data_IF_074858583908
#
_entry.id   IF_074858583908
#
_cell.length_a   1.000
_cell.length_b   1.000
_cell.length_c   1.000
_cell.angle_alpha   90.00
_cell.angle_beta   90.00
_cell.angle_gamma   90.00
#
_symmetry.space_group_name_H-M   'P 1'
#
loop_
_entity.id
_entity.type
_entity.pdbx_description
1 polymer ?
#
# COMPACT_ATOMS: atom_id res chain seq x y z
N UNK A 1 -1.58 -56.32 -22.98
CA UNK A 1 -3.03 -55.75 -23.77
C UNK A 1 -4.27 -55.53 -23.07
N UNK A 2 -4.95 -54.16 -23.24
CA UNK A 2 -6.09 -54.28 -22.76
C UNK A 2 -5.84 -52.99 -21.75
N UNK A 3 -5.65 -51.52 -21.75
CA UNK A 3 -6.98 -51.08 -22.35
C UNK A 3 -7.69 -50.36 -21.21
N UNK A 4 -7.29 -49.55 -20.43
CA UNK A 4 -8.32 -48.75 -19.32
C UNK A 4 -7.18 -47.80 -19.07
N UNK A 5 -7.45 -46.52 -19.67
CA UNK A 5 -7.10 -45.27 -19.15
C UNK A 5 -7.70 -44.12 -20.05
N UNK A 6 -8.67 -44.51 -20.51
CA UNK A 6 -9.61 -43.02 -21.23
C UNK A 6 -10.60 -42.36 -20.68
N UNK A 7 -11.21 -42.80 -19.61
CA UNK A 7 -12.19 -42.58 -19.20
C UNK A 7 -12.29 -41.08 -17.90
N UNK A 8 -11.13 -40.99 -17.31
CA UNK A 8 -10.53 -40.11 -16.53
C UNK A 8 -10.42 -38.86 -16.75
N UNK A 9 -10.23 -38.21 -17.78
CA UNK A 9 -10.26 -37.26 -18.47
C UNK A 9 -10.81 -36.23 -19.04
N UNK A 10 -11.62 -36.88 -19.44
CA UNK A 10 -12.96 -36.13 -19.92
C UNK A 10 -14.20 -35.62 -18.70
N UNK A 11 -13.77 -36.29 -17.33
CA UNK A 11 -14.98 -36.14 -16.57
C UNK A 11 -14.31 -34.48 -15.70
N UNK A 12 -12.98 -34.37 -16.15
CA UNK A 12 -11.94 -33.18 -15.47
C UNK A 12 -11.96 -31.78 -16.05
N UNK A 13 -12.38 -31.87 -17.78
CA UNK A 13 -12.84 -30.76 -18.37
C UNK A 13 -14.11 -30.59 -18.02
N UNK A 14 -15.30 -31.62 -18.33
CA UNK A 14 -16.47 -31.21 -17.88
C UNK A 14 -17.20 -30.50 -16.76
N UNK A 15 -16.39 -30.68 -15.54
CA UNK A 15 -16.37 -30.07 -13.93
C UNK A 15 -15.84 -28.28 -13.86
N UNK A 16 -15.07 -28.31 -14.97
CA UNK A 16 -14.52 -26.79 -15.28
C UNK A 16 -15.60 -25.85 -16.20
N UNK A 17 -16.00 -26.20 -16.91
CA UNK A 17 -16.81 -25.64 -17.87
C UNK A 17 -18.45 -25.74 -16.98
N UNK A 18 -18.99 -26.19 -15.92
CA UNK A 18 -20.00 -25.80 -15.65
C UNK A 18 -20.04 -24.76 -14.29
N UNK A 19 -18.45 -24.75 -13.79
CA UNK A 19 -18.45 -23.53 -12.82
C UNK A 19 -18.39 -21.70 -13.72
N UNK A 20 -17.98 -22.26 -14.68
CA UNK A 20 -18.23 -20.71 -15.69
C UNK A 20 -19.44 -20.00 -16.04
N UNK A 21 -21.01 -20.91 -15.77
CA UNK A 21 -22.10 -20.80 -16.63
C UNK A 21 -22.90 -20.99 -15.41
N UNK A 22 -23.02 -20.76 -14.41
CA UNK A 22 -23.92 -20.53 -13.61
C UNK A 22 -24.06 -19.16 -12.90
N UNK A 23 -23.40 -18.32 -13.63
CA UNK A 23 -24.18 -16.88 -13.50
C UNK A 23 -25.23 -16.75 -14.64
N UNK A 24 -26.35 -17.08 -14.03
CA UNK A 24 -28.04 -16.72 -14.68
C UNK A 24 -28.96 -17.97 -14.58
N UNK A 25 -29.98 -17.45 -13.72
CA UNK A 25 -31.43 -17.76 -13.31
C UNK A 25 -31.67 -19.23 -12.71
N UNK A 26 -32.26 -18.55 -11.55
CA UNK A 26 -33.26 -19.10 -10.36
C UNK A 26 -33.43 -20.50 -9.83
N UNK A 27 -34.14 -20.89 -8.16
CA UNK A 27 -33.83 -21.29 -7.87
C UNK A 27 -34.16 -22.84 -7.03
N UNK A 28 -33.68 -24.07 -6.90
CA UNK A 28 -34.54 -24.84 -5.99
C UNK A 28 -34.13 -24.66 -4.33
N UNK A 29 -35.17 -24.44 -3.57
CA UNK A 29 -35.62 -24.61 -2.59
C UNK A 29 -35.32 -26.02 -1.36
N UNK A 30 -34.75 -25.14 -0.32
CA UNK A 30 -34.31 -26.72 0.57
C UNK A 30 -34.82 -25.51 1.47
N UNK A 31 -35.88 -26.00 2.90
CA UNK A 31 -36.21 -25.86 4.05
C UNK A 31 -35.51 -26.26 5.18
N UNK A 32 -34.61 -25.17 5.74
CA UNK A 32 -34.51 -25.34 7.20
C UNK A 32 -35.16 -25.21 8.39
N UNK A 33 -35.30 -25.81 9.20
CA UNK A 33 -36.83 -25.56 10.65
C UNK A 33 -35.80 -24.78 11.55
N UNK A 34 -37.15 -23.68 11.80
CA UNK A 34 -36.88 -22.77 12.58
C UNK A 34 -37.28 -22.86 14.11
N UNK A 35 -35.73 -22.87 14.70
CA UNK A 35 -35.76 -23.12 16.16
C UNK A 35 -36.33 -21.30 16.70
N UNK A 36 -37.06 -21.49 17.55
CA UNK A 36 -37.49 -20.30 18.59
C UNK A 36 -36.81 -19.67 19.51
N UNK A 37 -37.00 -18.25 19.26
CA UNK A 37 -35.88 -17.83 21.04
C UNK A 37 -36.97 -17.31 21.76
N UNK A 38 -36.86 -17.63 22.78
CA UNK A 38 -37.41 -16.95 23.80
C UNK A 38 -37.83 -16.06 24.42
N UNK A 39 -39.35 -15.82 25.20
CA UNK A 39 -39.29 -14.47 25.92
C UNK A 39 -38.78 -14.50 27.06
N UNK A 40 -38.61 -13.30 27.39
CA UNK A 40 -38.12 -12.63 28.48
C UNK A 40 -39.07 -11.28 28.52
N UNK A 41 -39.89 -11.23 29.99
CA UNK A 41 -40.97 -10.26 30.21
C UNK A 41 -40.37 -9.16 30.42
N UNK A 42 -41.32 -8.12 30.52
CA UNK A 42 -41.76 -6.67 31.08
C UNK A 42 -41.53 -6.62 32.69
N UNK A 43 -40.76 -5.81 33.16
CA UNK A 43 -41.08 -5.26 34.30
C UNK A 43 -40.88 -3.61 34.31
N UNK A 44 -43.03 -2.80 34.67
CA UNK A 44 -43.24 -1.30 35.00
C UNK A 44 -42.34 -0.77 35.98
N UNK A 45 -42.99 0.52 35.44
CA UNK A 45 -42.99 1.73 36.11
C UNK A 45 -41.92 1.97 37.24
N UNK A 46 -41.62 3.47 37.62
CA UNK A 46 -42.06 4.15 38.84
C UNK A 46 -41.57 5.93 37.44
N UNK A 47 -42.41 6.65 38.20
CA UNK A 47 -42.23 7.91 37.86
C UNK A 47 -41.54 8.97 38.77
N UNK A 48 -40.56 9.72 38.92
CA UNK A 48 -40.82 10.86 39.49
C UNK A 48 -39.48 11.90 39.38
N UNK A 49 -39.92 13.04 38.93
CA UNK A 49 -39.32 14.42 39.18
C UNK A 49 -38.08 15.24 38.52
N UNK A 50 -38.45 15.85 37.88
CA UNK A 50 -37.60 17.48 37.78
C UNK A 50 -36.08 17.67 38.31
N UNK A 51 -35.57 18.07 36.83
CA UNK A 51 -34.12 18.73 37.04
C UNK A 51 -34.26 19.55 35.76
N UNK A 52 -34.62 21.14 36.32
CA UNK A 52 -34.26 22.26 35.51
C UNK A 52 -32.49 21.94 34.85
N UNK A 53 -32.18 21.19 33.55
CA UNK A 53 -30.56 21.64 33.28
C UNK A 53 -30.16 21.63 31.51
N UNK A 54 -29.88 22.81 31.66
CA UNK A 54 -29.54 23.51 30.57
C UNK A 54 -29.91 23.02 29.26
N UNK A 55 -30.61 22.90 28.67
CA UNK A 55 -30.88 23.96 26.66
C UNK A 55 -29.53 23.97 26.34
N UNK A 56 -28.49 22.98 26.22
CA UNK A 56 -28.07 22.87 24.87
C UNK A 56 -28.65 22.22 23.73
N UNK A 57 -28.91 23.04 23.38
CA UNK A 57 -29.55 22.37 21.73
C UNK A 57 -28.03 21.70 20.97
N UNK A 58 -28.29 20.34 21.08
CA UNK A 58 -28.13 19.38 20.19
C UNK A 58 -27.01 20.20 19.38
N UNK A 59 -25.97 20.42 19.58
CA UNK A 59 -24.91 19.45 18.72
C UNK A 59 -25.32 18.76 18.27
N UNK A 60 -26.06 18.20 17.37
CA UNK A 60 -25.91 16.53 17.04
C UNK A 60 -24.15 16.02 16.38
N UNK A 61 -24.12 15.40 17.20
CA UNK A 61 -22.90 14.58 16.85
C UNK A 61 -23.12 14.12 15.04
N UNK A 62 -22.49 15.03 14.42
CA UNK A 62 -22.65 15.10 12.81
C UNK A 62 -21.51 13.78 12.64
N UNK A 63 -22.54 12.73 12.37
CA UNK A 63 -22.01 11.51 12.00
C UNK A 63 -20.85 11.27 11.29
N UNK A 64 -19.59 11.18 11.62
CA UNK A 64 -18.36 11.56 11.34
C UNK A 64 -17.96 10.76 9.62
N UNK A 65 -18.91 9.60 9.29
CA UNK A 65 -19.17 9.12 8.41
C UNK A 65 -20.08 10.01 6.95
N UNK A 66 -20.87 10.82 7.68
CA UNK A 66 -21.57 11.91 6.33
C UNK A 66 -20.57 12.76 5.48
N UNK A 67 -21.22 12.31 4.50
CA UNK A 67 -19.83 13.04 3.44
C UNK A 67 -19.18 12.23 2.71
N UNK A 68 -18.46 10.65 3.25
CA UNK A 68 -17.62 10.30 3.04
C UNK A 68 -17.94 8.44 1.40
N UNK A 69 -17.61 8.76 0.83
CA UNK A 69 -17.34 7.85 -0.44
C UNK A 69 -17.80 6.77 0.21
N UNK A 70 -18.41 5.79 -0.88
CA UNK A 70 -18.21 4.35 -0.34
C UNK A 70 -16.77 3.24 -0.37
N UNK A 71 -15.99 4.55 -1.28
CA UNK A 71 -14.60 3.69 -1.07
C UNK A 71 -13.34 4.53 0.34
N UNK A 72 -14.01 5.58 0.67
CA UNK A 72 -13.29 6.11 1.90
C UNK A 72 -13.89 5.13 3.03
N UNK A 73 -15.11 4.46 3.09
CA UNK A 73 -15.90 3.92 3.89
C UNK A 73 -14.99 2.22 3.98
N UNK A 74 -14.86 1.82 2.91
CA UNK A 74 -13.75 0.54 2.73
C UNK A 74 -12.40 0.63 3.11
N UNK A 75 -12.09 1.84 3.11
CA UNK A 75 -10.44 1.78 3.46
C UNK A 75 -10.18 2.25 5.21
N UNK A 76 -11.62 2.81 5.47
CA UNK A 76 -11.31 2.87 7.33
C UNK A 76 -11.57 1.44 7.58
N UNK A 77 -12.72 0.74 7.43
CA UNK A 77 -12.83 -0.47 7.49
C UNK A 77 -11.71 -1.50 7.50
N UNK A 78 -10.86 -1.32 6.32
CA UNK A 78 -9.66 -2.21 6.19
C UNK A 78 -8.92 -1.77 7.07
N UNK A 79 -8.41 -0.89 7.55
CA UNK A 79 -7.56 0.12 8.77
C UNK A 79 -7.89 -0.73 9.91
N UNK A 80 -9.30 -0.29 10.37
CA UNK A 80 -9.96 -0.78 11.71
C UNK A 80 -9.52 -2.53 11.82
N UNK A 81 -9.99 -2.98 10.25
CA UNK A 81 -10.13 -4.65 10.63
C UNK A 81 -8.85 -4.74 10.80
N UNK A 82 -7.40 -4.67 10.43
CA UNK A 82 -6.44 -4.76 10.33
C UNK A 82 -5.64 -4.49 12.00
N UNK A 83 -6.29 -3.64 12.43
CA UNK A 83 -6.22 -2.78 13.90
C UNK A 83 -7.01 -3.90 15.12
N UNK A 84 -8.02 -4.18 14.93
CA UNK A 84 -8.94 -4.90 15.48
C UNK A 84 -8.68 -6.55 15.34
N UNK A 85 -8.18 -7.34 14.53
CA UNK A 85 -7.79 -8.77 14.48
C UNK A 85 -6.41 -9.17 14.60
N UNK A 86 -5.64 -7.87 14.86
CA UNK A 86 -4.05 -8.16 14.33
C UNK A 86 -3.43 -9.33 15.59
N UNK A 87 -3.06 -10.10 15.41
CA UNK A 87 -2.35 -10.86 16.46
C UNK A 87 -0.88 -10.61 16.68
N UNK A 88 -0.78 -9.35 17.44
CA UNK A 88 0.80 -8.85 17.23
C UNK A 88 1.56 -10.34 18.09
N UNK A 89 1.54 -11.36 17.99
CA UNK A 89 2.42 -13.03 19.07
C UNK A 89 2.96 -12.99 17.47
N UNK A 90 2.05 -13.88 16.57
CA UNK A 90 1.94 -14.08 15.51
C UNK A 90 2.58 -13.61 14.50
N UNK A 91 1.92 -12.22 13.83
CA UNK A 91 2.03 -11.83 12.68
C UNK A 91 3.04 -10.65 13.32
N UNK A 92 3.06 -10.40 14.15
CA UNK A 92 4.66 -8.80 14.64
C UNK A 92 3.64 -7.99 14.93
N UNK A 93 4.47 -6.29 14.51
CA UNK A 93 4.13 -5.10 14.95
C UNK A 93 2.89 -4.61 13.66
N UNK A 94 1.34 -4.21 13.72
CA UNK A 94 1.25 -3.92 12.81
C UNK A 94 1.39 -2.92 12.22
N UNK A 95 1.11 -2.73 10.89
CA UNK A 95 1.67 -2.06 9.77
C UNK A 95 0.91 -0.99 10.12
N UNK A 96 0.61 0.01 11.07
CA UNK A 96 -0.77 1.00 10.97
C UNK A 96 -0.18 2.48 10.76
N UNK A 97 1.38 2.60 10.69
CA UNK A 97 2.28 3.99 10.57
C UNK A 97 3.11 3.23 9.52
N UNK A 98 3.51 4.31 9.10
CA UNK A 98 5.01 4.57 8.04
C UNK A 98 6.17 3.72 8.96
N UNK A 99 6.41 3.99 10.22
CA UNK A 99 7.47 3.87 11.50
C UNK A 99 7.12 2.53 11.48
N UNK A 100 5.87 2.10 12.19
CA UNK A 100 5.81 0.90 12.69
C UNK A 100 6.20 -0.61 11.46
N UNK A 101 5.27 -0.23 10.13
CA UNK A 101 5.62 -0.72 9.06
C UNK A 101 7.08 -1.13 8.35
N UNK A 102 7.82 0.44 8.33
CA UNK A 102 9.07 0.04 8.47
C UNK A 102 10.75 -0.80 9.34
N UNK A 103 10.03 -0.70 10.48
CA UNK A 103 10.27 -1.83 11.82
C UNK A 103 10.02 -2.92 11.43
N UNK A 104 9.17 -3.57 11.31
CA UNK A 104 8.85 -4.99 10.82
C UNK A 104 9.23 -5.31 9.58
N UNK A 105 9.52 -4.38 8.19
CA UNK A 105 10.49 -4.47 7.15
C UNK A 105 11.92 -4.71 7.47
N UNK A 106 12.38 -3.56 8.25
CA UNK A 106 13.47 -3.51 8.43
C UNK A 106 14.30 -4.80 8.76
N UNK A 107 13.65 -5.45 10.19
CA UNK A 107 14.61 -7.01 10.80
C UNK A 107 14.31 -7.93 9.50
N UNK A 108 13.37 -8.05 8.33
CA UNK A 108 13.16 -8.68 6.93
C UNK A 108 14.15 -8.25 6.24
N UNK A 109 14.65 -7.01 6.03
CA UNK A 109 15.53 -6.60 4.77
C UNK A 109 17.10 -7.30 5.64
N UNK A 110 17.03 -6.94 7.30
CA UNK A 110 18.20 -7.34 7.46
C UNK A 110 19.02 -8.80 7.57
N UNK A 111 17.30 -10.13 7.60
CA UNK A 111 17.85 -11.38 7.74
C UNK A 111 18.60 -11.39 6.44
N UNK A 112 17.94 -10.79 5.50
CA UNK A 112 18.27 -10.89 3.84
C UNK A 112 19.69 -10.81 3.38
N UNK A 113 19.87 -9.53 3.81
CA UNK A 113 21.10 -8.82 4.13
C UNK A 113 22.49 -9.80 4.42
N UNK A 114 22.09 -10.53 5.51
CA UNK A 114 22.79 -11.18 6.33
C UNK A 114 22.89 -12.82 5.51
N UNK A 115 22.13 -12.92 4.28
CA UNK A 115 22.05 -14.48 3.47
C UNK A 115 22.81 -13.48 2.16
N UNK A 116 23.35 -12.37 2.02
CA UNK A 116 24.13 -11.99 0.84
C UNK A 116 23.31 -11.61 -0.34
N UNK A 117 21.20 -11.34 0.20
CA UNK A 117 20.53 -10.84 -0.94
C UNK A 117 20.81 -9.23 -1.16
N UNK A 118 21.24 -9.07 -1.96
CA UNK A 118 21.11 -7.24 -2.42
C UNK A 118 20.05 -6.36 -3.07
N UNK A 119 19.53 -7.64 -3.78
CA UNK A 119 17.95 -6.69 -4.16
C UNK A 119 17.05 -7.48 -3.96
N UNK A 120 16.45 -6.51 -3.13
CA UNK A 120 15.04 -6.81 -2.21
C UNK A 120 13.78 -6.05 -2.92
N UNK A 121 12.50 -6.80 -2.47
CA UNK A 121 11.60 -6.36 -2.80
C UNK A 121 10.65 -6.36 -1.27
N UNK A 122 9.83 -4.82 -1.23
CA UNK A 122 8.86 -4.87 -0.14
C UNK A 122 7.23 -4.69 -1.21
N UNK A 123 6.07 -5.00 -0.18
CA UNK A 123 5.02 -5.06 -1.10
C UNK A 123 3.81 -4.85 -0.08
N UNK A 124 3.65 -3.38 0.30
CA UNK A 124 3.26 -3.27 1.15
C UNK A 124 1.64 -3.13 0.14
N UNK A 125 0.82 -3.64 -0.14
CA UNK A 125 -0.51 -3.46 -0.36
C UNK A 125 -2.01 -3.37 0.24
N UNK A 126 -0.88 -1.80 0.81
CA UNK A 126 -2.03 -1.13 1.56
C UNK A 126 -2.56 -0.39 0.60
N UNK A 127 -3.48 0.29 0.84
CA UNK A 127 -4.16 1.12 -0.32
C UNK A 127 -3.51 2.68 -0.51
N UNK A 128 -3.14 2.95 1.05
CA UNK A 128 -2.40 4.26 0.98
C UNK A 128 -0.48 4.29 0.19
N UNK A 129 -0.24 2.71 0.10
CA UNK A 129 0.85 2.37 -0.31
C UNK A 129 1.06 2.09 -1.94
N UNK A 130 -0.04 2.03 -2.46
CA UNK A 130 -0.50 1.31 -3.64
C UNK A 130 -0.83 2.22 -4.77
N UNK A 131 0.10 2.16 -5.69
CA UNK A 131 -0.35 3.79 -6.95
C UNK A 131 -1.69 2.84 -7.70
N UNK A 132 -1.58 1.59 -8.00
CA UNK A 132 -2.88 1.10 -8.47
C UNK A 132 -4.38 1.62 -7.42
N UNK A 133 -4.99 1.78 -6.69
CA UNK A 133 -5.54 2.32 -5.66
C UNK A 133 -6.11 3.77 -6.55
N UNK A 134 -5.05 4.29 -7.04
CA UNK A 134 -5.10 5.76 -7.78
C UNK A 134 -4.72 7.19 -6.39
N UNK A 135 -4.28 8.69 -7.72
CA UNK A 135 -4.64 9.25 -6.82
C UNK A 135 -4.77 9.86 -5.62
N UNK A 136 -6.13 10.01 -5.33
CA UNK A 136 -7.04 9.87 -4.25
C UNK A 136 -6.75 8.94 -2.65
N UNK A 137 -6.04 7.81 -3.52
CA UNK A 137 -5.78 6.82 -1.94
C UNK A 137 -4.18 7.25 -1.72
N UNK A 138 -3.33 7.03 -2.76
CA UNK A 138 -1.93 6.95 -2.89
C UNK A 138 -1.62 7.73 -2.08
N UNK A 139 -0.86 7.88 -0.63
CA UNK A 139 -0.27 9.14 -0.47
C UNK A 139 1.04 8.84 -0.12
N UNK A 140 1.28 9.59 -1.34
CA UNK A 140 3.17 9.92 -1.47
C UNK A 140 4.08 10.01 -0.60
N UNK A 141 3.47 10.75 0.59
CA UNK A 141 4.52 11.45 2.24
C UNK A 141 4.05 10.09 2.90
N UNK A 142 3.37 9.47 2.98
CA UNK A 142 3.59 7.84 4.20
C UNK A 142 4.35 6.91 3.67
N UNK A 143 4.30 7.13 1.87
CA UNK A 143 5.56 6.47 1.07
C UNK A 143 6.37 6.87 1.57
N UNK A 144 6.89 7.99 1.56
CA UNK A 144 8.55 8.62 2.04
C UNK A 144 8.82 8.41 3.21
N UNK A 145 7.70 8.57 4.06
CA UNK A 145 7.89 8.27 5.58
C UNK A 145 8.22 6.78 5.28
N UNK A 146 7.79 6.03 4.95
CA UNK A 146 8.40 4.38 4.87
C UNK A 146 9.81 4.45 4.67
N UNK A 147 10.21 5.14 3.82
CA UNK A 147 11.70 4.98 3.39
C UNK A 147 12.77 5.30 4.11
N UNK A 148 12.37 6.48 4.79
CA UNK A 148 12.65 7.39 5.65
C UNK A 148 13.19 6.56 6.93
N UNK A 149 12.41 6.09 7.33
CA UNK A 149 11.17 4.96 8.47
C UNK A 149 13.00 4.14 8.48
N UNK A 150 12.40 3.38 7.51
CA UNK A 150 13.51 2.16 6.80
C UNK A 150 14.53 2.35 6.71
N UNK A 151 15.04 3.48 6.37
CA UNK A 151 16.66 4.05 5.58
C UNK A 151 17.08 4.13 7.14
N UNK A 152 16.42 4.53 8.22
CA UNK A 152 17.28 5.27 9.95
C UNK A 152 17.54 4.08 11.13
N UNK A 153 16.36 2.91 10.60
CA UNK A 153 16.46 1.51 11.18
C UNK A 153 17.41 0.80 10.17
N UNK A 154 18.00 0.62 9.21
CA UNK A 154 19.10 -0.23 8.67
C UNK A 154 20.74 1.04 8.59
N UNK A 155 20.24 1.98 9.06
CA UNK A 155 21.87 2.73 9.32
C UNK A 155 22.04 2.56 11.16
N UNK A 156 20.54 2.38 12.00
CA UNK A 156 20.76 2.01 12.96
C UNK A 156 21.62 0.40 13.23
N UNK A 157 21.31 -0.10 12.44
CA UNK A 157 21.93 -1.72 12.47
C UNK A 157 23.20 -1.43 11.81
N UNK A 158 23.58 -0.89 11.15
CA UNK A 158 24.52 -0.60 10.54
C UNK A 158 24.89 -1.41 9.53
N UNK A 159 24.02 -1.29 8.99
CA UNK A 159 23.85 -2.18 7.22
C UNK A 159 23.87 -1.43 6.37
N UNK A 160 23.57 -0.32 6.32
CA UNK A 160 23.77 0.70 4.91
C UNK A 160 24.33 2.14 5.60
N UNK A 161 25.16 3.13 4.89
CA UNK A 161 25.57 4.04 5.60
C UNK A 161 24.07 5.43 5.05
N UNK A 162 23.95 5.27 3.70
CA UNK A 162 22.63 5.95 3.21
C UNK A 162 22.28 5.95 2.04
N UNK A 163 20.77 6.47 2.29
CA UNK A 163 19.73 5.67 0.89
C UNK A 163 20.21 6.97 -0.08
N UNK A 164 19.82 6.47 -1.41
CA UNK A 164 19.35 7.24 -2.15
C UNK A 164 17.34 6.70 -2.40
N UNK A 165 16.43 7.42 -1.75
CA UNK A 165 15.15 7.36 -2.36
C UNK A 165 14.96 8.31 -3.90
N UNK A 166 14.50 7.23 -4.56
CA UNK A 166 14.52 7.13 -6.04
C UNK A 166 12.54 7.43 -6.16
N UNK A 167 11.78 8.55 -6.78
CA UNK A 167 10.80 8.17 -7.40
C UNK A 167 10.99 8.69 -8.38
N UNK A 168 9.47 8.33 -9.26
CA UNK A 168 9.74 8.36 -10.46
C UNK A 168 10.63 9.56 -11.34
N UNK A 169 9.80 10.76 -11.04
CA UNK A 169 9.91 12.31 -11.79
C UNK A 169 10.11 12.83 -11.14
N UNK A 170 10.27 14.17 -11.00
CA UNK A 170 10.65 15.55 -10.58
C UNK A 170 9.59 16.42 -10.33
N UNK A 171 8.16 15.99 -10.49
CA UNK A 171 6.37 16.42 -10.15
C UNK A 171 6.14 15.64 -9.00
N UNK A 172 6.27 14.33 -8.71
CA UNK A 172 6.05 13.66 -7.61
C UNK A 172 7.31 14.05 -6.39
N UNK A 173 8.33 14.29 -6.89
CA UNK A 173 9.23 14.56 -5.55
C UNK A 173 9.04 16.27 -5.61
N UNK A 174 8.61 17.22 -6.13
CA UNK A 174 8.67 18.15 -5.74
C UNK A 174 7.08 18.07 -4.43
N UNK A 175 5.97 17.33 -5.17
CA UNK A 175 5.15 17.10 -4.77
C UNK A 175 5.31 16.58 -2.76
N UNK A 176 6.16 15.39 -2.97
CA UNK A 176 6.33 15.45 -1.88
C UNK A 176 6.93 16.19 -0.70
N UNK A 177 8.09 16.67 -1.57
CA UNK A 177 8.91 18.00 -0.95
C UNK A 177 7.89 19.26 -0.03
N UNK A 178 7.02 19.78 -1.04
CA UNK A 178 5.76 20.51 -0.58
C UNK A 178 5.08 19.70 0.51
N UNK A 179 4.56 18.77 0.71
CA UNK A 179 3.96 18.38 1.51
C UNK A 179 4.57 17.91 2.90
N UNK A 180 6.11 17.62 2.85
CA UNK A 180 7.46 18.11 4.04
C UNK A 180 7.12 19.06 4.81
N UNK A 181 7.23 20.36 3.84
CA UNK A 181 7.66 21.79 4.19
C UNK A 181 6.37 22.45 4.89
N UNK A 182 4.94 22.03 4.69
CA UNK A 182 3.80 21.98 5.03
C UNK A 182 3.30 21.56 6.13
N UNK A 183 3.90 20.39 6.51
CA UNK A 183 4.31 19.97 8.14
C UNK A 183 4.90 20.31 8.70
N UNK A 184 5.97 21.08 8.52
CA UNK A 184 6.96 21.95 9.35
C UNK A 184 6.54 23.41 9.80
N UNK A 185 5.86 23.91 8.40
CA UNK A 185 5.56 24.93 9.19
C UNK A 185 4.02 25.00 9.78
N UNK A 186 3.23 24.06 10.58
CA UNK A 186 2.57 23.76 11.32
C UNK A 186 0.95 24.64 10.51
N UNK A 187 0.84 24.87 9.37
CA UNK A 187 0.01 25.61 8.85
C UNK A 187 -1.16 24.62 8.69
N UNK A 188 -2.14 24.46 9.52
CA UNK A 188 -3.32 23.36 9.47
C UNK A 188 -3.74 23.57 8.34
N UNK A 189 -4.13 22.68 7.86
CA UNK A 189 -5.14 22.65 6.62
C UNK A 189 -6.92 22.77 6.44
N UNK A 190 -7.11 23.55 8.03
CA UNK A 190 -8.72 23.89 8.39
C UNK A 190 -8.85 25.41 8.39
N UNK A 191 -7.55 25.98 7.95
CA UNK A 191 -7.75 27.70 7.51
C UNK A 191 -7.91 27.49 6.04
N UNK A 192 -7.48 26.86 4.84
CA UNK A 192 -7.77 27.20 3.48
C UNK A 192 -9.21 27.29 2.78
N UNK A 193 -9.95 26.58 3.82
CA UNK A 193 -11.25 27.18 3.20
C UNK A 193 -12.65 28.16 3.83
N UNK A 194 -11.96 29.02 4.01
CA UNK A 194 -12.69 30.09 4.97
C UNK A 194 -12.06 31.59 4.77
N UNK A 195 -10.15 31.64 4.19
CA UNK A 195 -9.85 32.80 3.99
C UNK A 195 -8.26 33.03 3.00
N UNK A 196 -8.70 33.11 2.02
CA UNK A 196 -7.33 33.88 1.09
C UNK A 196 -8.01 33.80 -0.32
N UNK A 197 -8.71 34.82 -0.64
CA UNK A 197 -9.09 35.49 -2.02
C UNK A 197 -7.92 36.51 -2.22
N UNK A 198 -7.76 37.01 -1.18
CA UNK A 198 -6.94 38.51 -0.98
C UNK A 198 -5.65 38.80 -1.30
N UNK A 199 -4.67 38.52 -0.65
CA UNK A 199 -3.18 38.62 -0.63
C UNK A 199 -2.34 37.57 -1.78
N UNK A 200 -2.37 36.63 -1.70
CA UNK A 200 -1.45 35.95 -2.72
C UNK A 200 -1.58 36.28 -4.10
N UNK A 201 -2.77 37.19 -4.26
CA UNK A 201 -3.02 37.47 -6.11
C UNK A 201 -2.61 38.78 -6.42
N UNK A 202 -2.62 39.57 -4.90
CA UNK A 202 -2.58 41.09 -4.78
C UNK A 202 -1.06 41.09 -4.69
N UNK A 203 0.04 40.23 -4.25
CA UNK A 203 1.47 39.74 -4.44
C UNK A 203 1.98 39.33 -5.72
N UNK A 204 1.50 38.59 -6.02
CA UNK A 204 1.68 38.26 -7.51
C UNK A 204 1.79 39.19 -8.46
N UNK A 205 0.50 40.08 -8.42
CA UNK A 205 0.56 41.05 -8.86
C UNK A 205 1.68 42.06 -8.95
N UNK A 206 1.87 42.47 -7.43
CA UNK A 206 2.88 43.47 -7.50
C UNK A 206 3.96 43.05 -7.98
N UNK A 207 4.43 42.28 -7.32
CA UNK A 207 5.55 41.46 -8.08
C UNK A 207 5.75 41.04 -9.82
N UNK A 208 4.87 41.04 -10.51
CA UNK A 208 4.41 41.34 -12.06
C UNK A 208 4.64 42.70 -12.44
N UNK A 209 3.69 43.20 -12.00
CA UNK A 209 4.05 44.96 -11.72
C UNK A 209 5.53 45.73 -11.76
N UNK A 210 6.25 44.84 -10.52
CA UNK A 210 7.69 45.56 -10.40
C UNK A 210 8.73 44.85 -11.60
N UNK A 211 8.32 43.70 -11.98
CA UNK A 211 9.21 43.29 -12.97
C UNK A 211 8.99 44.00 -14.43
N UNK A 212 7.97 44.12 -14.51
CA UNK A 212 7.60 45.22 -15.50
C UNK A 212 8.38 46.66 -15.87
N UNK A 213 8.38 47.47 -14.63
CA UNK A 213 8.53 48.96 -14.14
C UNK A 213 10.69 48.74 -14.52
N UNK A 214 11.09 47.41 -13.73
CA UNK A 214 11.99 47.64 -13.70
C UNK A 214 12.75 46.87 -15.33
N UNK A 215 13.15 47.71 -16.07
CA UNK A 215 14.03 47.69 -17.10
C UNK A 215 15.25 46.68 -16.94
N UNK A 216 15.72 46.43 -15.93
CA UNK A 216 16.56 45.66 -15.18
C UNK A 216 16.38 43.83 -15.87
N UNK A 217 17.56 43.48 -16.44
CA UNK A 217 18.08 42.48 -17.00
C UNK A 217 17.50 41.51 -15.79
N UNK A 218 16.60 40.18 -15.66
CA UNK A 218 16.08 39.74 -14.89
C UNK A 218 17.44 38.52 -15.00
N UNK A 219 18.17 38.68 -13.81
CA UNK A 219 19.16 37.89 -13.05
C UNK A 219 18.40 36.96 -12.62
N UNK A 220 18.67 35.63 -13.06
CA UNK A 220 18.04 34.12 -12.91
C UNK A 220 18.61 34.06 -11.05
N UNK A 221 17.60 34.38 -10.27
CA UNK A 221 17.72 33.92 -8.72
C UNK A 221 17.57 32.34 -9.08
N UNK A 222 18.56 31.45 -9.16
CA UNK A 222 18.84 30.31 -8.90
C UNK A 222 18.23 30.06 -7.08
N UNK A 223 16.51 29.59 -7.36
CA UNK A 223 16.39 28.96 -6.47
C UNK A 223 17.32 27.98 -6.33
N UNK A 224 17.92 28.03 -4.67
CA UNK A 224 18.79 26.83 -4.46
C UNK A 224 17.76 25.64 -3.73
N UNK A 225 17.23 25.00 -4.81
CA UNK A 225 16.49 23.63 -4.58
C UNK A 225 17.51 22.61 -3.80
N UNK A 226 17.42 22.21 -3.14
CA UNK A 226 17.93 21.25 -2.41
C UNK A 226 18.37 21.39 -0.45
N UNK A 227 17.24 21.56 -0.19
CA UNK A 227 17.26 21.46 1.45
C UNK A 227 17.76 19.42 1.70
N UNK A 228 18.12 19.08 0.93
CA UNK A 228 19.08 17.95 1.61
C UNK A 228 19.89 18.25 2.88
N UNK A 229 19.43 17.89 4.08
CA UNK A 229 19.94 18.12 5.38
C UNK A 229 21.31 17.51 5.24
N UNK A 230 22.39 18.33 5.09
CA UNK A 230 23.96 17.21 5.28
C UNK A 230 23.43 15.87 6.14
N UNK A 231 22.84 16.24 7.43
CA UNK A 231 22.82 15.21 8.51
C UNK A 231 21.57 13.97 7.93
N UNK A 232 20.48 14.39 7.36
CA UNK A 232 20.00 13.25 6.55
C UNK A 232 20.53 12.20 6.22
N UNK A 233 19.87 11.00 6.66
CA UNK A 233 20.34 9.46 6.41
C UNK A 233 20.40 8.78 4.89
N UNK A 234 19.09 9.97 4.46
CA UNK A 234 19.18 9.89 3.01
C UNK A 234 18.85 10.77 2.34
N UNK A 235 18.31 11.04 0.55
CA UNK A 235 18.46 11.60 -0.06
C UNK A 235 17.17 11.47 -0.89
N UNK A 236 15.50 12.46 -0.93
CA UNK A 236 14.92 12.06 -1.90
C UNK A 236 15.33 12.72 -3.08
N UNK A 237 15.46 11.83 -4.17
CA UNK A 237 15.64 12.31 -5.74
C UNK A 237 14.88 11.20 -6.80
N UNK A 238 14.61 12.45 -7.84
CA UNK A 238 14.07 11.17 -9.11
C UNK A 238 14.90 11.21 -10.17
N UNK A 239 14.01 9.57 -10.73
CA UNK A 239 14.99 8.61 -11.58
C UNK A 239 15.35 9.35 -12.93
N UNK A 240 14.29 9.98 -13.34
CA UNK A 240 14.50 10.73 -14.90
C UNK A 240 14.86 12.61 -14.78
N UNK A 241 14.77 12.82 -13.40
CA UNK A 241 14.36 14.77 -13.24
C UNK A 241 13.45 15.26 -13.76
N UNK A 242 13.58 16.03 -14.43
CA UNK A 242 12.53 17.23 -15.22
C UNK A 242 12.85 16.37 -16.43
N UNK A 243 13.60 15.67 -17.13
CA UNK A 243 13.55 15.52 -18.65
C UNK A 243 11.92 15.18 -18.68
N UNK A 244 11.28 15.28 -20.13
CA UNK A 244 10.12 14.87 -20.93
C UNK A 244 10.23 13.86 -21.41
N UNK A 245 10.41 12.56 -20.93
CA UNK A 245 10.60 11.28 -21.78
C UNK A 245 9.28 10.98 -22.73
N UNK A 246 9.54 10.84 -24.10
CA UNK A 246 8.74 10.57 -25.21
C UNK A 246 8.25 9.14 -24.82
N UNK A 247 7.11 9.01 -25.60
CA UNK A 247 6.45 7.89 -25.70
C UNK A 247 6.97 7.32 -27.11
N UNK A 248 7.60 7.69 -28.02
CA UNK A 248 8.35 6.52 -29.42
C UNK A 248 9.20 5.61 -29.19
N UNK A 249 9.77 5.59 -30.24
CA UNK A 249 11.10 4.62 -30.45
C UNK A 249 12.41 5.36 -29.21
N UNK A 250 12.59 6.22 -29.09
CA UNK A 250 13.48 7.22 -28.41
C UNK A 250 13.33 6.98 -27.02
N UNK A 251 12.13 6.78 -26.20
CA UNK A 251 11.99 6.46 -24.89
C UNK A 251 13.22 5.77 -24.64
N UNK A 252 13.77 4.37 -24.86
CA UNK A 252 14.67 3.62 -24.69
C UNK A 252 15.98 4.64 -24.39
N UNK A 253 16.48 5.15 -24.88
CA UNK A 253 17.80 6.04 -25.01
C UNK A 253 18.06 7.47 -24.25
N UNK A 254 16.22 8.09 -24.18
CA UNK A 254 15.92 9.13 -23.25
C UNK A 254 15.74 8.61 -22.04
N UNK A 255 15.29 7.72 -21.57
CA UNK A 255 15.16 7.11 -19.73
C UNK A 255 16.71 7.04 -19.71
N UNK A 256 17.57 5.95 -20.56
CA UNK A 256 18.94 5.66 -20.06
C UNK A 256 19.62 7.01 -19.77
N UNK A 257 19.23 8.21 -20.65
CA UNK A 257 20.14 9.35 -20.92
C UNK A 257 19.99 10.07 -19.34
N UNK A 258 18.24 10.06 -19.54
CA UNK A 258 18.21 10.96 -17.82
C UNK A 258 18.32 9.95 -16.39
N UNK A 259 18.25 8.50 -16.27
CA UNK A 259 18.80 7.90 -15.33
C UNK A 259 20.26 7.91 -15.01
N UNK A 260 21.05 8.58 -15.97
CA UNK A 260 22.96 8.51 -15.93
C UNK A 260 22.81 9.76 -15.30
N UNK A 261 22.22 11.02 -15.90
CA UNK A 261 22.27 11.85 -15.53
C UNK A 261 21.69 11.98 -13.96
N UNK A 262 20.08 11.99 -13.61
CA UNK A 262 19.49 11.81 -12.47
C UNK A 262 20.04 11.20 -11.08
N UNK A 263 19.80 9.96 -11.50
CA UNK A 263 19.59 8.44 -10.66
C UNK A 263 21.39 8.37 -10.44
N UNK A 264 22.02 9.30 -9.75
CA UNK A 264 23.12 9.32 -9.31
C UNK A 264 23.90 8.83 -7.69
N UNK A 265 24.32 7.40 -7.34
CA UNK A 265 24.30 7.83 -5.81
C UNK A 265 25.81 8.63 -5.59
N UNK A 266 25.38 9.80 -4.75
CA UNK A 266 26.59 10.69 -3.99
C UNK A 266 27.65 10.09 -3.70
N UNK A 267 28.93 9.56 -3.92
CA UNK A 267 30.21 8.91 -3.39
C UNK A 267 31.00 9.94 -2.25
N UNK A 268 30.80 11.50 -2.11
CA UNK A 268 31.64 12.09 -0.89
C UNK A 268 30.14 11.80 0.08
N UNK A 269 28.95 11.34 0.04
CA UNK A 269 28.08 11.73 1.46
C UNK A 269 28.05 10.05 1.43
N UNK A 270 28.55 8.84 0.69
CA UNK A 270 29.15 7.36 1.13
C UNK A 270 27.37 6.79 0.81
N UNK A 271 26.70 7.06 -0.32
CA UNK A 271 25.63 6.61 -0.63
C UNK A 271 25.68 4.49 -0.68
N UNK A 272 25.26 4.06 -0.48
CA UNK A 272 25.49 2.83 -0.25
C UNK A 272 24.16 1.86 -0.62
N UNK A 273 22.75 2.22 -0.58
CA UNK A 273 21.25 2.34 -0.63
C UNK A 273 20.64 2.84 -1.83
N UNK A 274 20.19 2.37 -2.43
CA UNK A 274 18.45 2.97 -3.15
C UNK A 274 17.68 1.78 -2.96
N UNK A 275 16.56 3.23 -2.18
CA UNK A 275 15.57 2.84 -2.39
C UNK A 275 14.19 2.97 -3.86
N UNK A 276 13.86 2.15 -4.50
CA UNK A 276 13.14 2.53 -5.68
C UNK A 276 11.49 2.41 -5.39
N UNK A 277 10.99 3.65 -5.55
CA UNK A 277 9.39 3.44 -5.25
C UNK A 277 8.52 3.54 -5.98
N UNK A 278 7.63 2.17 -6.19
CA UNK A 278 6.42 2.34 -7.08
C UNK A 278 6.55 2.22 -8.37
N UNK A 279 8.21 1.36 -8.81
CA UNK A 279 7.97 1.37 -10.18
C UNK A 279 7.27 0.50 -10.79
N UNK A 280 5.91 1.15 -11.99
CA UNK A 280 5.13 0.49 -13.07
C UNK A 280 5.22 0.21 -14.14
N UNK A 281 5.28 1.20 -14.93
CA UNK A 281 5.56 1.49 -16.51
C UNK A 281 6.65 1.40 -17.10
N UNK A 282 6.42 1.36 -18.61
CA UNK A 282 7.71 1.14 -19.41
C UNK A 282 8.70 2.05 -19.26
N UNK A 283 8.54 3.35 -18.85
CA UNK A 283 9.47 3.92 -18.73
C UNK A 283 10.41 4.01 -17.17
N UNK A 284 9.48 3.05 -16.17
CA UNK A 284 10.35 2.89 -14.82
C UNK A 284 11.08 1.66 -15.13
N UNK A 285 10.57 0.26 -15.97
CA UNK A 285 11.69 -0.93 -16.43
C UNK A 285 12.45 -0.43 -16.94
N UNK A 286 12.13 0.40 -17.77
CA UNK A 286 13.72 0.70 -18.41
C UNK A 286 15.04 1.56 -17.30
N UNK A 287 14.05 2.20 -16.50
CA UNK A 287 15.14 3.00 -15.77
C UNK A 287 15.38 2.05 -14.34
N UNK A 288 14.59 0.93 -13.98
CA UNK A 288 15.28 -0.34 -13.45
C UNK A 288 16.03 -1.06 -13.70
N UNK A 289 15.92 -1.53 -15.25
CA UNK A 289 17.08 -2.08 -16.12
C UNK A 289 18.72 -1.21 -15.84
N UNK A 290 18.32 -0.14 -16.05
CA UNK A 290 19.73 0.93 -16.09
C UNK A 290 20.59 0.72 -14.69
N UNK A 291 19.34 1.28 -13.68
CA UNK A 291 19.66 1.25 -12.27
C UNK A 291 20.34 -0.14 -11.97
N UNK A 292 19.72 -1.62 -12.18
CA UNK A 292 20.40 -2.64 -11.62
C UNK A 292 21.55 -3.06 -12.71
N UNK A 293 21.87 -2.66 -14.06
CA UNK A 293 23.54 -2.78 -14.14
C UNK A 293 24.16 -2.10 -13.63
N UNK A 294 23.87 -1.03 -13.23
CA UNK A 294 24.90 0.17 -12.65
C UNK A 294 25.53 -0.18 -11.09
N UNK A 295 24.51 -0.66 -10.44
CA UNK A 295 24.63 -0.63 -9.11
C UNK A 295 23.90 -2.04 -8.45
N UNK A 296 23.47 -2.57 -9.51
CA UNK A 296 23.15 -4.27 -8.72
C UNK A 296 24.07 -5.53 -8.41
N UNK A 297 24.91 -5.01 -8.82
CA UNK A 297 26.30 -6.34 -7.79
C UNK A 297 27.08 -5.27 -6.81
N UNK A 298 27.23 -4.05 -6.61
CA UNK A 298 27.77 -3.22 -5.81
C UNK A 298 27.39 -2.60 -4.64
N UNK A 299 25.43 -2.62 -5.04
CA UNK A 299 24.97 -1.83 -3.82
C UNK A 299 23.46 -2.67 -3.68
N UNK A 300 23.44 -2.13 -2.02
CA UNK A 300 21.69 -2.45 -2.06
C UNK A 300 20.49 -2.02 -2.61
N UNK A 301 19.62 -2.68 -3.13
CA UNK A 301 18.68 -1.77 -3.77
C UNK A 301 17.37 -2.78 -3.50
N UNK A 302 16.21 -1.72 -3.03
CA UNK A 302 15.03 -2.43 -1.94
C UNK A 302 13.85 -1.50 -3.00
N UNK A 303 13.15 -2.63 -3.66
CA UNK A 303 11.47 -2.09 -4.47
C UNK A 303 10.93 -1.83 -3.47
N UNK A 304 9.95 -1.22 -3.29
CA UNK A 304 8.78 -1.03 -2.48
C UNK A 304 8.02 -0.62 -3.56
N UNK A 305 6.94 -1.83 -2.98
CA UNK A 305 5.67 -1.82 -4.04
C UNK A 305 5.41 -1.73 -5.22
N UNK A 306 6.59 -2.51 -5.77
CA UNK A 306 6.83 -2.43 -7.52
C UNK A 306 5.22 -3.42 -8.35
N UNK A 307 4.89 -2.64 -9.36
CA UNK A 307 3.83 -2.78 -9.92
C UNK A 307 4.29 -3.03 -11.08
N UNK A 308 5.62 -3.54 -11.87
CA UNK A 308 5.53 -3.65 -12.99
C UNK A 308 5.26 -5.10 -13.43
N UNK A 309 4.64 -5.46 -14.61
CA UNK A 309 4.01 -6.14 -15.38
C UNK A 309 4.99 -7.35 -15.50
N UNK A 310 6.63 -6.71 -15.91
CA UNK A 310 7.11 -7.91 -16.56
C UNK A 310 8.46 -7.26 -15.49
N UNK A 311 8.82 -8.22 -14.15
CA UNK A 311 10.02 -8.31 -13.58
C UNK A 311 11.30 -8.11 -14.48
N UNK A 312 12.05 -7.31 -15.06
CA UNK A 312 13.08 -7.39 -15.63
C UNK A 312 14.41 -8.96 -15.19
N UNK A 313 14.87 -8.92 -16.15
CA UNK A 313 15.72 -10.48 -16.03
C UNK A 313 17.06 -10.21 -14.62
N UNK A 314 17.14 -8.83 -15.01
CA UNK A 314 17.93 -8.37 -14.05
C UNK A 314 17.79 -8.55 -12.63
N UNK A 315 16.10 -8.64 -11.88
CA UNK A 315 15.53 -9.28 -11.00
C UNK A 315 15.41 -10.18 -10.49
N UNK A 316 15.87 -11.07 -11.64
CA UNK A 316 15.57 -12.67 -11.37
C UNK A 316 16.35 -13.48 -9.96
N UNK A 317 16.81 -12.75 -9.02
CA UNK A 317 17.70 -13.22 -8.00
C UNK A 317 17.28 -12.06 -6.82
N UNK A 318 16.36 -11.02 -7.13
CA UNK A 318 15.37 -10.58 -6.27
C UNK A 318 14.73 -11.34 -5.47
N UNK A 319 14.21 -11.01 -4.00
CA UNK A 319 13.78 -11.84 -2.93
C UNK A 319 12.46 -10.58 -2.64
N UNK A 320 11.26 -10.84 -2.11
CA UNK A 320 10.48 -10.64 -1.58
C UNK A 320 10.32 -10.92 -0.03
N UNK A 321 11.17 -9.86 0.46
CA UNK A 321 11.57 -9.98 2.29
C UNK A 321 10.49 -9.43 3.03
N UNK A 322 9.76 -8.36 2.59
CA UNK A 322 8.20 -8.36 3.59
C UNK A 322 7.44 -8.04 2.79
N UNK A 323 6.23 -8.53 2.77
CA UNK A 323 4.62 -8.48 2.27
C UNK A 323 3.76 -8.52 3.10
N UNK A 324 2.68 -7.23 3.11
CA UNK A 324 1.82 -7.92 3.78
C UNK A 324 -0.01 -7.39 2.52
N UNK A 325 -0.67 -8.24 2.17
CA UNK A 325 -1.82 -8.21 1.17
C UNK A 325 -3.00 -8.64 2.42
N UNK A 326 -3.80 -7.35 2.84
CA UNK A 326 -5.26 -7.88 3.51
C UNK A 326 -6.10 -7.89 2.09
N UNK A 327 -7.01 -8.72 2.84
CA UNK A 327 -8.12 -9.30 1.70
C UNK A 327 -9.82 -9.23 2.51
N UNK A 328 -10.40 -8.61 2.01
CA UNK A 328 -11.94 -8.83 2.73
C UNK A 328 -12.79 -9.41 1.94
N UNK A 329 -13.50 -10.64 2.21
CA UNK A 329 -14.67 -10.83 1.36
C UNK A 329 -15.59 -9.79 1.94
N UNK A 330 -16.40 -8.78 0.82
CA UNK A 330 -17.33 -8.72 0.54
C UNK A 330 -18.12 -9.60 0.98
N UNK A 331 -19.60 -9.66 2.13
CA UNK A 331 -20.56 -10.01 2.53
C UNK A 331 -21.61 -9.98 0.54
N UNK A 332 -21.97 -11.10 0.16
CA UNK A 332 -22.73 -10.64 -1.15
C UNK A 332 -24.34 -9.91 -0.41
N UNK A 333 -24.32 -8.84 -0.74
CA UNK A 333 -25.45 -7.76 -0.20
C UNK A 333 -26.14 -8.59 -0.62
N UNK A 334 -27.38 -9.49 0.35
CA UNK A 334 -28.29 -9.86 0.22
C UNK A 334 -29.64 -8.18 0.01
N UNK A 335 -29.82 -8.18 -1.39
CA UNK A 335 -30.25 -7.06 -1.97
C UNK A 335 -32.19 -6.84 -0.93
N UNK A 336 -32.24 -7.08 -0.11
CA UNK A 336 -33.39 -7.23 0.81
C UNK A 336 -32.79 -6.51 2.02
N UNK A 337 -31.49 -6.00 2.65
CA UNK A 337 -31.42 -5.57 3.58
C UNK A 337 -31.09 -3.89 3.37
N UNK A 338 -31.71 -3.24 3.38
CA UNK A 338 -32.16 -1.82 3.13
C UNK A 338 -31.73 -1.11 4.33
N UNK A 339 -31.14 -1.25 5.22
CA UNK A 339 -30.13 -0.70 6.50
C UNK A 339 -28.42 -0.67 6.06
N UNK A 340 -27.94 -0.49 5.58
CA UNK A 340 -26.44 -0.53 5.11
C UNK A 340 -25.56 -0.23 6.24
N UNK A 341 -26.00 -0.07 7.08
CA UNK A 341 -25.06 0.40 8.37
C UNK A 341 -24.57 -0.51 9.53
N UNK A 342 -25.40 -1.85 9.38
CA UNK A 342 -24.86 -3.43 9.82
C UNK A 342 -24.39 -4.25 8.95
N UNK A 343 -23.26 -4.13 8.23
CA UNK A 343 -23.12 -5.02 7.23
C UNK A 343 -22.00 -5.35 8.35
N UNK A 344 -22.19 -6.51 8.93
CA UNK A 344 -21.04 -7.12 9.50
C UNK A 344 -20.23 -7.54 8.31
N UNK A 345 -18.47 -7.66 9.41
CA UNK A 345 -17.32 -7.90 8.21
C UNK A 345 -17.40 -8.80 7.69
N UNK A 346 -17.25 -9.33 6.39
CA UNK A 346 -17.28 -10.89 5.76
C UNK A 346 -15.87 -10.96 6.20
N UNK A 347 -15.93 -12.37 5.87
CA UNK A 347 -14.14 -13.32 6.52
C UNK A 347 -13.08 -12.23 5.48
N UNK A 348 -12.07 -12.47 6.75
CA UNK A 348 -11.03 -11.33 6.28
C UNK A 348 -10.21 -12.63 6.01
N UNK A 349 -8.91 -12.06 5.74
CA UNK A 349 -7.58 -12.61 5.27
C UNK A 349 -6.16 -11.68 4.96
N UNK A 350 -5.45 -11.84 5.92
CA UNK A 350 -3.88 -11.31 5.50
C UNK A 350 -3.11 -12.40 4.92
N UNK A 351 -2.37 -12.17 3.77
CA UNK A 351 -1.05 -12.42 3.04
C UNK A 351 0.09 -12.17 3.33
N UNK A 352 1.08 -12.74 4.10
CA UNK A 352 2.24 -11.96 4.46
C UNK A 352 3.50 -12.88 4.35
N UNK A 353 4.30 -12.34 3.93
CA UNK A 353 5.61 -12.80 3.66
C UNK A 353 6.66 -11.55 4.49
N UNK A 354 7.39 -12.69 5.33
CA UNK A 354 8.50 -12.06 6.34
C UNK A 354 9.57 -12.77 6.21
N UNK A 355 11.02 -12.41 5.51
CA UNK A 355 11.97 -13.43 5.53
C UNK A 355 12.82 -13.49 6.83
N UNK A 356 13.20 -14.99 6.51
CA UNK A 356 13.30 -16.22 5.87
C UNK A 356 12.03 -16.76 5.86
N UNK A 357 10.69 -16.77 5.94
CA UNK A 357 9.63 -17.37 6.21
C UNK A 357 9.16 -17.17 5.07
N UNK A 358 8.42 -18.09 4.87
CA UNK A 358 7.68 -18.35 3.56
C UNK A 358 6.16 -18.34 3.62
N UNK A 359 5.83 -17.44 2.42
CA UNK A 359 4.27 -17.01 2.87
C UNK A 359 3.33 -17.76 3.75
N UNK A 360 2.97 -17.03 4.56
CA UNK A 360 1.59 -17.03 5.57
C UNK A 360 0.63 -16.41 5.50
N UNK A 361 -0.25 -17.72 5.43
CA UNK A 361 -1.96 -17.09 5.52
C UNK A 361 -2.57 -16.92 6.64
N UNK A 362 -3.15 -15.91 7.14
CA UNK A 362 -4.02 -15.53 8.33
C UNK A 362 -5.59 -15.53 8.25
N UNK A 363 -6.26 -15.88 8.84
CA UNK A 363 -8.01 -15.96 8.69
C UNK A 363 -8.15 -15.78 9.64
N UNK A 364 -9.34 -14.74 9.53
CA UNK A 364 -10.42 -14.03 10.91
C UNK A 364 -11.66 -14.45 9.81
N UNK A 365 -12.53 -15.31 10.31
CA UNK A 365 -13.78 -16.04 9.85
C UNK A 365 -14.75 -15.61 10.39
N UNK A 366 -14.29 -15.55 12.02
CA UNK A 366 -15.64 -15.31 13.26
C UNK A 366 -15.56 -13.92 13.81
N UNK A 367 -14.70 -13.78 13.52
CA UNK A 367 -14.63 -12.13 14.42
C UNK A 367 -13.79 -12.20 15.68
N UNK A 368 -13.06 -13.33 15.65
CA UNK A 368 -11.97 -13.43 16.98
C UNK A 368 -10.79 -13.31 16.71
N UNK A 369 -10.21 -12.82 15.57
CA UNK A 369 -8.94 -12.14 15.36
C UNK A 369 -8.49 -13.03 14.11
N UNK A 370 -7.15 -13.31 13.77
CA UNK A 370 -6.69 -13.18 13.03
C UNK A 370 -5.98 -14.59 13.63
N UNK A 371 -6.00 -15.96 12.51
CA UNK A 371 -5.50 -17.42 13.24
C UNK A 371 -5.00 -17.49 12.05
N UNK A 372 -3.37 -18.42 12.25
CA UNK A 372 -2.85 -18.82 10.43
C UNK A 372 -3.45 -20.10 10.50
N UNK A 373 -3.34 -20.01 8.94
CA UNK A 373 -3.84 -20.99 8.31
C UNK A 373 -2.82 -21.81 8.38
N UNK A 374 -2.84 -23.47 8.60
CA UNK A 374 -2.42 -24.60 8.67
C UNK A 374 -2.03 -24.59 6.94
N UNK A 375 -0.75 -24.43 6.75
CA UNK A 375 -0.07 -24.87 4.85
C UNK A 375 -0.22 -26.90 4.81
N UNK A 376 -1.09 -27.13 4.17
CA UNK A 376 -1.36 -28.33 4.26
C UNK A 376 -1.01 -29.04 2.77
N UNK A 377 -0.41 -28.31 1.58
CA UNK A 377 -0.53 -28.79 0.52
C UNK A 377 0.91 -28.70 -0.32
N UNK A 378 2.31 -28.23 0.74
CA UNK A 378 3.45 -28.23 0.37
C UNK A 378 4.15 -27.84 -0.55
N UNK A 379 2.78 -26.84 -1.60
CA UNK A 379 2.55 -25.76 -2.65
C UNK A 379 3.33 -24.75 -2.43
N UNK A 380 4.49 -24.73 -3.02
CA UNK A 380 5.56 -23.20 -2.43
C UNK A 380 4.84 -22.70 -4.00
N UNK A 381 4.46 -21.10 -3.35
CA UNK A 381 3.61 -20.33 -4.28
C UNK A 381 4.46 -19.91 -4.84
N UNK A 382 5.06 -20.73 -6.20
CA UNK A 382 5.68 -19.69 -7.20
C UNK A 382 6.83 -19.23 -6.56
N UNK A 383 6.95 -18.06 -7.61
CA UNK A 383 8.95 -17.45 -7.66
C UNK A 383 8.72 -16.42 -6.12
N UNK A 384 9.96 -16.19 -5.33
CA UNK A 384 9.87 -15.92 -4.41
C UNK A 384 9.82 -14.38 -4.47
N UNK A 385 9.55 -13.85 -5.29
CA UNK A 385 9.44 -12.34 -5.87
C UNK A 385 7.87 -11.49 -6.06
N UNK A 386 7.10 -12.22 -6.24
CA UNK A 386 5.38 -11.86 -6.41
C UNK A 386 4.50 -12.58 -5.66
N UNK A 387 3.13 -12.34 -4.50
CA UNK A 387 2.09 -12.75 -3.98
C UNK A 387 2.13 -13.88 -4.54
N UNK A 388 1.20 -14.93 -3.45
CA UNK A 388 0.35 -16.04 -4.01
C UNK A 388 -0.31 -15.89 -4.90
N UNK A 389 -0.92 -16.74 -6.40
CA UNK A 389 -1.93 -16.37 -6.79
C UNK A 389 -3.40 -16.55 -6.17
N UNK A 390 -4.14 -15.69 -6.90
CA UNK A 390 -5.19 -15.56 -5.74
C UNK A 390 -6.17 -17.15 -5.64
N UNK A 391 -5.74 -17.67 -6.70
CA UNK A 391 -6.11 -19.39 -6.36
C UNK A 391 -5.60 -20.23 -5.59
N UNK A 392 -4.71 -19.72 -4.82
CA UNK A 392 -3.59 -20.56 -3.70
C UNK A 392 -4.63 -19.91 -2.26
N UNK A 393 -4.57 -18.76 -2.23
CA UNK A 393 -4.92 -18.18 -1.49
C UNK A 393 -6.59 -18.48 -0.74
N UNK A 394 -7.72 -18.61 -1.99
CA UNK A 394 -8.78 -18.77 -1.85
C UNK A 394 -9.06 -20.62 -1.80
N UNK A 395 -8.07 -21.64 -1.53
CA UNK A 395 -8.38 -22.50 -1.70
C UNK A 395 -7.84 -23.03 -0.08
N UNK A 396 -6.76 -22.03 0.65
CA UNK A 396 -6.16 -21.98 1.91
C UNK A 396 -7.07 -21.25 2.80
N UNK A 397 -7.97 -20.67 2.31
CA UNK A 397 -9.19 -19.98 3.13
C UNK A 397 -10.13 -21.08 3.23
N UNK A 398 -10.49 -22.02 1.70
CA UNK A 398 -11.75 -22.86 2.01
C UNK A 398 -11.40 -23.80 2.97
N UNK A 399 -10.11 -23.97 3.02
CA UNK A 399 -9.71 -25.32 3.45
C UNK A 399 -10.22 -25.02 4.74
N UNK A 400 -9.54 -24.01 5.57
CA UNK A 400 -9.13 -23.23 6.92
C UNK A 400 -10.77 -23.06 7.03
N UNK A 401 -11.86 -22.74 6.50
CA UNK A 401 -13.39 -22.32 6.94
C UNK A 401 -14.31 -23.89 6.93
N UNK A 402 -13.91 -24.82 6.43
CA UNK A 402 -14.91 -25.73 6.26
C UNK A 402 -14.20 -26.77 7.25
N UNK A 403 -13.03 -27.12 7.92
CA UNK A 403 -12.62 -27.48 8.77
C UNK A 403 -11.96 -28.66 8.21
N UNK A 404 -11.87 -28.84 6.91
CA UNK A 404 -11.32 -30.01 6.53
C UNK A 404 -9.98 -30.18 6.85
N UNK A 405 -9.70 -31.09 7.71
CA UNK A 405 -8.48 -31.11 9.04
C UNK A 405 -8.06 -32.74 8.12
#
# INVERSE_FOLDING_TARGET
MKRIHSGFLCIVIAACAIILAASFSTPASLRLKTCSPQKISKCTLSESNDYDDWDMEDEMDEDPTEGMTGEELRMKAMRILLENSWDGKAMGTVPTTPEKAAVAAAESVALAMGRSHNVMMIDLSLPSYDILEGPKFYDQKAVYNFCTSLTNQLVERKLITRSLILVRNDQERRSIECAIEKTVTGESSYDMARSQESDDVVDFRQQLLNSWDSGAPLEKTEIKMSTSDPNSNHRLWSMVGKEEISTGSDMFDEVIAAVDKHARLDTRQQEDAIIIVSPYDTADVIAVRRILARYGQTRTIIFLNSRMETLPVEMSNSVMVYGVMPLVARASATRNSANDNDVEPGLKAVVMKRFPEEWSLFIDAFGDGFVRAKDRLGYHPGTSNAFPPGEWIARNVQYHVEGLQ
#
